data_IF_949099307493
#
_entry.id   IF_949099307493
#
_cell.length_a   1.000
_cell.length_b   1.000
_cell.length_c   1.000
_cell.angle_alpha   90.00
_cell.angle_beta   90.00
_cell.angle_gamma   90.00
#
_symmetry.space_group_name_H-M   'P 1'
#
loop_
_entity.id
_entity.type
_entity.pdbx_description
1 polymer ?
#
# COMPACT_ATOMS: atom_id res chain seq x y z
N UNK A 1 2.45 -10.33 1.49
CA UNK A 1 3.26 -9.35 1.81
C UNK A 1 4.43 -9.58 1.28
N UNK A 2 5.16 -8.43 0.16
CA UNK A 2 6.22 -8.19 -0.80
C UNK A 2 7.60 -8.81 0.29
N UNK A 3 8.44 -9.79 -0.57
CA UNK A 3 9.25 -10.13 0.35
C UNK A 3 10.63 -8.74 0.49
N UNK A 4 10.80 -8.90 1.65
CA UNK A 4 11.89 -7.67 2.28
C UNK A 4 11.08 -6.16 2.75
N UNK A 5 9.56 -6.62 2.46
CA UNK A 5 9.01 -5.56 3.85
C UNK A 5 8.10 -5.97 4.56
N UNK A 6 7.64 -5.48 5.38
CA UNK A 6 6.34 -5.81 6.39
C UNK A 6 5.27 -5.27 5.59
N UNK A 7 4.84 -4.37 4.87
CA UNK A 7 3.65 -3.24 4.94
C UNK A 7 3.16 -3.46 3.89
N UNK A 8 4.14 -3.84 2.64
CA UNK A 8 3.53 -4.27 1.00
C UNK A 8 2.92 -5.54 1.00
N UNK A 9 1.87 -5.56 0.85
CA UNK A 9 0.65 -6.28 0.98
C UNK A 9 -1.01 -6.31 1.38
N UNK A 10 -1.72 -7.30 1.35
CA UNK A 10 -3.01 -7.51 2.08
C UNK A 10 -2.95 -7.26 3.21
N UNK A 11 -2.98 -6.37 4.00
CA UNK A 11 -2.74 -5.73 5.60
C UNK A 11 -1.18 -6.14 5.53
N UNK A 12 -0.40 -6.02 6.98
CA UNK A 12 1.22 -6.24 6.71
C UNK A 12 1.35 -7.12 8.03
N UNK A 13 2.52 -7.65 7.95
CA UNK A 13 3.11 -8.35 8.59
C UNK A 13 4.21 -8.01 9.81
N UNK A 14 3.89 -6.35 10.39
CA UNK A 14 4.73 -5.36 11.09
C UNK A 14 4.10 -5.66 12.67
N UNK A 15 5.45 -6.03 13.13
CA UNK A 15 4.92 -6.05 14.78
C UNK A 15 4.78 -4.58 15.10
N UNK A 16 5.28 -3.69 14.84
CA UNK A 16 4.87 -2.29 15.38
C UNK A 16 5.31 -1.20 14.19
N UNK A 17 4.55 0.05 14.30
CA UNK A 17 5.00 0.79 13.70
C UNK A 17 5.86 0.88 12.81
N UNK A 18 7.10 1.15 13.38
CA UNK A 18 8.95 1.12 13.29
C UNK A 18 9.06 0.40 12.78
N UNK A 19 8.71 -1.11 12.76
CA UNK A 19 8.56 -2.33 11.81
C UNK A 19 8.85 -2.43 10.69
N UNK A 20 10.19 -2.09 9.84
CA UNK A 20 10.57 -1.67 8.41
C UNK A 20 11.55 -2.88 8.40
N UNK A 21 11.21 -3.88 6.95
CA UNK A 21 11.99 -4.90 6.27
C UNK A 21 12.97 -3.81 5.44
N UNK A 22 14.26 -5.24 4.50
CA UNK A 22 15.25 -4.10 4.37
C UNK A 22 14.97 -3.05 3.45
N UNK A 23 14.18 -3.33 2.24
CA UNK A 23 13.30 -2.52 1.29
C UNK A 23 12.84 -1.03 2.30
N UNK A 24 13.28 -0.23 3.12
CA UNK A 24 12.92 0.39 4.15
C UNK A 24 11.90 1.51 3.59
N UNK A 25 12.41 2.09 2.73
CA UNK A 25 11.55 3.11 1.89
C UNK A 25 10.85 2.94 1.23
N UNK A 26 10.70 1.45 0.60
CA UNK A 26 9.81 0.75 -0.28
C UNK A 26 8.67 0.67 0.76
N UNK A 27 8.96 0.07 2.15
CA UNK A 27 8.18 -0.29 3.22
C UNK A 27 7.58 0.71 3.76
N UNK A 28 8.24 1.76 3.97
CA UNK A 28 7.34 3.32 4.63
C UNK A 28 6.47 3.75 3.56
N UNK A 29 6.36 3.60 2.20
CA UNK A 29 5.25 3.80 1.60
C UNK A 29 3.93 3.15 1.77
N UNK A 30 4.41 1.93 1.67
CA UNK A 30 3.02 0.89 2.21
C UNK A 30 2.90 1.20 3.62
N UNK A 31 3.47 1.57 4.66
CA UNK A 31 3.08 1.95 5.74
C UNK A 31 2.53 3.21 5.47
N UNK A 32 2.69 4.12 5.01
CA UNK A 32 1.84 5.51 5.38
C UNK A 32 0.27 4.87 4.35
N UNK A 33 0.45 4.18 3.34
CA UNK A 33 -0.92 3.85 2.70
C UNK A 33 -1.67 3.09 3.05
N UNK A 34 -1.25 2.36 3.90
CA UNK A 34 -1.71 1.15 4.95
C UNK A 34 -2.61 2.29 6.15
N UNK A 35 -2.37 3.54 6.76
CA UNK A 35 -2.64 4.18 7.40
C UNK A 35 -3.79 5.25 7.03
N UNK A 36 -4.08 4.69 5.57
CA UNK A 36 -5.17 5.89 5.01
C UNK A 36 -6.32 5.88 6.06
N UNK A 37 -7.53 7.22 6.27
CA UNK A 37 -8.36 7.39 7.54
C UNK A 37 -9.60 6.74 6.77
N UNK A 38 -9.63 6.75 5.23
CA UNK A 38 -11.03 6.39 4.72
C UNK A 38 -10.78 5.33 3.61
N UNK A 39 -11.00 4.18 3.63
CA UNK A 39 -10.81 3.29 3.46
C UNK A 39 -12.17 2.13 3.26
N UNK A 40 -12.82 1.50 2.40
CA UNK A 40 -13.28 0.66 2.07
C UNK A 40 -13.13 -1.15 1.77
N UNK A 41 -13.24 -1.93 3.47
CA UNK A 41 -12.79 -3.30 3.31
C UNK A 41 -13.57 -4.15 1.62
N UNK A 42 -12.90 -5.13 1.76
CA UNK A 42 -13.86 -5.70 0.09
C UNK A 42 -14.86 -6.28 0.14
N UNK A 43 -16.05 -6.21 -0.60
CA UNK A 43 -16.79 -6.47 -0.90
C UNK A 43 -18.00 -5.98 0.26
N UNK A 44 -17.62 -5.32 1.12
CA UNK A 44 -18.41 -4.28 1.72
C UNK A 44 -19.05 -2.77 1.32
N UNK A 45 -19.81 -1.82 2.17
CA UNK A 45 -20.49 -0.85 2.05
C UNK A 45 -19.63 0.40 3.02
N UNK A 46 -19.49 1.06 2.81
CA UNK A 46 -19.29 2.48 3.75
C UNK A 46 -19.14 3.71 2.71
N UNK A 47 -19.63 5.03 3.29
CA UNK A 47 -19.34 6.26 2.72
C UNK A 47 -20.54 6.26 1.40
N UNK A 48 -22.14 5.23 1.46
CA UNK A 48 -22.58 5.44 0.68
C UNK A 48 -22.14 3.87 -0.66
N UNK A 49 -21.29 3.73 -0.50
CA UNK A 49 -19.87 3.16 -2.00
C UNK A 49 -20.13 1.67 -1.29
N UNK A 50 -20.58 0.60 -2.36
CA UNK A 50 -20.12 -0.92 -2.44
C UNK A 50 -18.62 -1.12 -3.26
N UNK A 51 -17.87 -1.52 -2.31
CA UNK A 51 -16.70 -1.98 -2.92
C UNK A 51 -16.91 -3.26 -3.38
N UNK A 52 -16.95 -3.28 -4.73
CA UNK A 52 -16.49 -4.62 -5.62
C UNK A 52 -15.98 -5.52 -5.80
N UNK A 53 -14.60 -4.77 -5.48
CA UNK A 53 -13.12 -5.87 -5.63
C UNK A 53 -12.72 -6.49 -4.58
N UNK A 54 -12.33 -7.65 -4.85
CA UNK A 54 -11.67 -8.48 -3.59
C UNK A 54 -10.14 -7.48 -2.67
N UNK A 55 -9.83 -6.34 -3.08
CA UNK A 55 -8.73 -5.79 -2.55
C UNK A 55 -9.75 -4.63 -2.27
N UNK A 56 -9.04 -4.03 -0.86
CA UNK A 56 -9.38 -2.60 0.03
C UNK A 56 -9.56 -1.83 -0.70
N UNK A 57 -10.75 -0.71 -0.83
CA UNK A 57 -10.49 0.97 -1.46
C UNK A 57 -9.86 1.60 -0.70
N UNK A 58 -9.30 2.66 -1.03
CA UNK A 58 -8.52 4.14 -0.08
C UNK A 58 -8.92 4.71 -0.64
N UNK A 59 -8.86 5.97 -0.33
CA UNK A 59 -9.18 7.31 -0.77
C UNK A 59 -8.07 8.05 -2.02
N UNK A 60 -8.23 8.44 -2.77
CA UNK A 60 -7.48 8.84 -3.95
C UNK A 60 -6.18 9.63 -3.53
N UNK A 61 -6.24 10.37 -2.90
CA UNK A 61 -5.12 10.86 -2.15
C UNK A 61 -4.51 9.88 -1.22
N UNK A 62 -4.77 9.15 -1.19
CA UNK A 62 -3.68 7.80 -0.25
C UNK A 62 -3.27 7.12 -1.58
N UNK A 63 -3.53 6.43 -2.07
CA UNK A 63 -3.58 6.16 -3.41
C UNK A 63 -2.49 7.11 -4.38
N UNK A 64 -2.45 8.57 -4.39
CA UNK A 64 -1.54 9.12 -5.20
C UNK A 64 -0.51 9.65 -4.39
N UNK A 65 -0.70 9.25 -2.70
CA UNK A 65 0.73 9.55 -1.99
C UNK A 65 1.68 8.37 -2.17
N UNK A 66 0.96 7.16 -2.42
CA UNK A 66 1.51 6.11 -2.44
C UNK A 66 2.31 5.74 -3.69
N UNK A 67 1.61 6.31 -5.05
CA UNK A 67 1.98 6.41 -6.42
C UNK A 67 3.62 7.65 -6.19
N UNK A 68 3.32 8.57 -5.80
CA UNK A 68 4.33 9.04 -5.76
C UNK A 68 5.76 9.21 -4.99
N UNK A 69 5.51 8.49 -3.41
CA UNK A 69 6.10 7.90 -2.98
C UNK A 69 7.34 6.94 -3.32
N UNK A 70 6.56 6.21 -4.14
CA UNK A 70 7.23 4.57 -4.76
C UNK A 70 8.07 5.07 -6.10
N UNK A 71 7.03 5.95 -6.98
CA UNK A 71 8.06 6.89 -7.85
C UNK A 71 9.36 7.20 -7.84
N UNK A 72 9.34 7.82 -6.13
CA UNK A 72 10.69 8.47 -5.51
C UNK A 72 11.57 7.78 -4.81
N UNK A 73 11.42 7.06 -4.73
CA UNK A 73 12.06 5.82 -4.21
C UNK A 73 13.01 5.22 -5.23
N UNK A 74 14.54 5.49 -5.42
CA UNK A 74 15.38 5.33 -6.47
C UNK A 74 16.24 3.93 -6.26
N UNK A 75 16.71 3.52 -5.18
CA UNK A 75 17.68 3.25 -4.94
C UNK A 75 17.46 1.65 -4.63
N UNK A 76 15.93 1.30 -4.74
CA UNK A 76 15.20 0.26 -4.14
C UNK A 76 14.59 0.15 -5.08
N UNK A 77 14.92 -1.72 -6.11
CA UNK A 77 14.24 -1.79 -7.30
C UNK A 77 12.72 -2.35 -6.91
N UNK A 78 12.87 -2.79 -5.75
CA UNK A 78 11.27 -3.32 -4.93
C UNK A 78 10.25 -2.27 -5.29
N UNK A 79 10.65 -0.94 -5.26
CA UNK A 79 9.54 0.17 -5.47
C UNK A 79 8.91 0.46 -6.58
N UNK A 80 9.88 -0.25 -7.85
CA UNK A 80 9.22 0.15 -9.33
C UNK A 80 8.50 -1.00 -9.18
N UNK A 81 8.66 -2.55 -8.67
CA UNK A 81 8.53 -4.01 -8.84
C UNK A 81 6.64 -3.71 -8.10
N UNK A 82 6.88 -3.34 -6.82
CA UNK A 82 5.19 -2.61 -6.07
C UNK A 82 4.68 -2.12 -6.42
N UNK A 83 4.80 -0.26 -6.72
CA UNK A 83 4.14 0.11 -8.07
C UNK A 83 3.75 -0.74 -9.49
N UNK A 84 4.43 -1.51 -9.94
CA UNK A 84 3.86 -1.52 -11.20
C UNK A 84 2.93 -3.00 -11.14
N UNK A 85 3.36 -3.71 -9.96
CA UNK A 85 2.27 -4.43 -9.70
C UNK A 85 0.56 -4.31 -8.92
N UNK A 86 0.99 -3.23 -8.23
CA UNK A 86 -0.20 -2.38 -7.83
C UNK A 86 -1.01 -1.82 -8.67
N UNK A 87 -0.38 -0.79 -9.70
CA UNK A 87 -0.94 0.25 -10.21
C UNK A 87 -1.64 0.17 -11.56
N UNK A 88 -0.85 -1.41 -12.22
CA UNK A 88 -1.24 -1.68 -13.36
C UNK A 88 -1.77 -3.03 -13.62
N UNK A 89 -1.76 -3.79 -12.50
CA UNK A 89 -2.20 -5.34 -12.82
C UNK A 89 -3.26 -5.43 -11.35
N UNK A 90 -3.25 -4.87 -10.29
CA UNK A 90 -4.32 -4.83 -9.25
C UNK A 90 -5.07 -3.78 -9.43
#
# INVERSE_FOLDING_TARGET
IFPGTNWCGSGNDAKNFDDLGEFNKTDQCCREHDYCPNWIPPFERKFDFFNFSPFTLLDCKCETRLFNCLWGVDDEQAAIFVGRMYFNYI
#
